data_IF_760675462487
#
_entry.id   IF_760675462487
#
_cell.length_a   1.000
_cell.length_b   1.000
_cell.length_c   1.000
_cell.angle_alpha   90.00
_cell.angle_beta   90.00
_cell.angle_gamma   90.00
#
_symmetry.space_group_name_H-M   'P 1'
#
loop_
_entity.id
_entity.type
_entity.pdbx_description
1 polymer ?
#
# COMPACT_ATOMS: atom_id res chain seq x y z
N UNK A 1 -10.51 -21.45 10.62
CA UNK A 1 -9.86 -20.94 9.31
C UNK A 1 -8.35 -20.13 8.85
N UNK A 2 -7.40 -20.82 8.99
CA UNK A 2 -6.21 -19.96 8.64
C UNK A 2 -6.08 -19.81 7.69
N UNK A 3 -6.02 -17.77 7.46
CA UNK A 3 -5.40 -17.61 6.38
C UNK A 3 -4.35 -17.47 6.04
N UNK A 4 -4.23 -18.15 5.14
CA UNK A 4 -2.54 -18.71 4.45
C UNK A 4 -1.98 -17.59 4.69
N UNK A 5 -0.52 -17.11 5.28
CA UNK A 5 0.73 -16.42 4.88
C UNK A 5 0.68 -16.33 3.63
N UNK A 6 0.35 -14.82 3.02
CA UNK A 6 1.36 -14.91 1.62
C UNK A 6 2.54 -14.20 1.69
N UNK A 7 3.35 -15.33 2.65
CA UNK A 7 4.50 -14.82 2.60
C UNK A 7 5.39 -15.52 1.12
N UNK A 8 4.95 -14.73 0.18
CA UNK A 8 5.47 -14.98 -1.41
C UNK A 8 6.79 -14.21 -1.76
N UNK A 9 8.09 -14.50 -0.80
CA UNK A 9 9.37 -13.89 -1.60
C UNK A 9 9.53 -12.86 -2.48
N UNK A 10 9.55 -12.41 -2.22
CA UNK A 10 9.81 -10.65 -2.46
C UNK A 10 9.13 -10.64 -4.02
N UNK A 11 8.51 -11.48 -4.51
CA UNK A 11 7.06 -11.05 -6.05
C UNK A 11 6.57 -10.21 -5.45
N UNK A 12 6.08 -8.72 -6.03
CA UNK A 12 4.50 -8.61 -6.02
C UNK A 12 3.84 -8.69 -7.11
N UNK A 13 2.92 -9.31 -7.44
CA UNK A 13 2.37 -9.97 -8.57
C UNK A 13 1.77 -8.65 -9.13
N UNK A 14 1.63 -8.65 -10.46
CA UNK A 14 1.11 -7.30 -11.19
C UNK A 14 -0.25 -6.69 -10.58
N UNK A 15 -1.11 -7.83 -10.43
CA UNK A 15 -2.47 -7.13 -9.50
C UNK A 15 -2.55 -6.51 -8.53
N UNK A 16 -1.76 -7.16 -7.51
CA UNK A 16 -1.19 -6.42 -6.19
C UNK A 16 -0.92 -5.07 -6.35
N UNK A 17 0.31 -4.54 -7.45
CA UNK A 17 1.06 -3.67 -8.01
C UNK A 17 -0.07 -2.62 -8.59
N UNK A 18 -1.13 -2.97 -9.41
CA UNK A 18 -2.18 -2.65 -9.82
C UNK A 18 -3.59 -1.82 -8.98
N UNK A 19 -3.89 -2.90 -8.11
CA UNK A 19 -4.21 -2.41 -6.75
C UNK A 19 -4.13 -1.78 -6.17
N UNK A 20 -2.66 -1.61 -5.55
CA UNK A 20 -1.92 -0.96 -4.92
C UNK A 20 -1.60 0.57 -5.57
N UNK A 21 -1.71 0.91 -6.78
CA UNK A 21 -1.80 1.98 -7.84
C UNK A 21 -3.18 2.64 -7.74
N UNK A 22 -4.18 1.86 -7.82
CA UNK A 22 -5.82 2.58 -7.82
C UNK A 22 -5.92 2.55 -6.44
N UNK A 23 -6.17 2.50 -5.43
CA UNK A 23 -6.37 2.12 -3.95
C UNK A 23 -5.44 3.24 -3.20
N UNK A 24 -4.02 3.28 -3.68
CA UNK A 24 -3.36 4.23 -2.55
C UNK A 24 -3.30 5.70 -3.52
N UNK A 25 -4.47 5.80 -4.38
CA UNK A 25 -4.69 7.28 -4.35
C UNK A 25 -6.01 7.71 -3.69
N UNK A 26 -6.62 7.01 -3.24
CA UNK A 26 -7.56 7.15 -2.69
C UNK A 26 -7.81 6.44 -0.98
N UNK A 27 -6.97 5.79 -0.64
CA UNK A 27 -7.13 5.30 0.59
C UNK A 27 -6.00 4.98 1.39
N UNK A 28 -5.46 4.93 2.90
CA UNK A 28 -4.34 4.87 3.49
C UNK A 28 -3.29 3.49 2.97
N UNK A 29 -1.90 3.86 3.17
CA UNK A 29 -1.18 2.93 4.07
C UNK A 29 -2.22 1.42 4.41
N UNK A 30 -2.71 1.94 5.36
CA UNK A 30 -3.29 1.57 6.70
C UNK A 30 -4.10 0.55 6.07
N UNK A 31 -5.01 1.15 5.09
CA UNK A 31 -6.31 0.03 4.52
C UNK A 31 -5.91 -0.60 3.66
N UNK A 32 -4.91 -0.44 2.79
CA UNK A 32 -3.61 -0.88 1.81
C UNK A 32 -3.35 -2.09 2.19
N UNK A 33 -2.85 -1.83 3.30
CA UNK A 33 -1.94 -3.24 4.14
C UNK A 33 -3.32 -4.25 5.05
N UNK A 34 -4.24 -3.77 5.32
CA UNK A 34 -5.66 -4.66 5.62
C UNK A 34 -6.06 -5.34 4.73
N UNK A 35 -6.14 -4.49 3.83
CA UNK A 35 -6.66 -5.14 2.22
C UNK A 35 -5.69 -6.42 1.48
N UNK A 36 -4.46 -5.90 1.31
CA UNK A 36 -3.93 -6.84 1.57
C UNK A 36 -2.94 -7.94 2.09
N UNK A 37 -3.57 -7.78 3.59
CA UNK A 37 -2.54 -8.72 4.40
C UNK A 37 -1.51 -8.36 4.50
N UNK A 38 -0.85 -7.14 4.33
CA UNK A 38 0.52 -6.69 4.20
C UNK A 38 0.99 -6.08 5.28
N UNK A 39 2.51 -6.06 5.80
CA UNK A 39 2.99 -4.69 6.50
C UNK A 39 2.88 -3.21 5.57
N UNK A 40 2.40 -2.25 6.21
CA UNK A 40 2.64 -0.86 5.71
C UNK A 40 3.61 -0.27 5.65
N UNK A 41 4.84 -0.58 6.22
CA UNK A 41 6.02 -0.40 6.05
C UNK A 41 6.22 -0.76 4.38
N UNK A 42 5.80 -2.42 4.39
CA UNK A 42 5.72 -3.03 2.66
C UNK A 42 5.60 -2.17 1.65
N UNK A 43 4.02 -1.90 2.16
CA UNK A 43 3.20 -1.07 1.08
C UNK A 43 4.22 0.07 0.89
N UNK A 44 4.47 0.92 1.54
CA UNK A 44 5.37 2.12 1.59
C UNK A 44 6.76 1.89 0.82
N UNK A 45 7.59 0.99 1.39
CA UNK A 45 9.01 0.55 0.45
C UNK A 45 8.46 0.26 -1.16
N UNK A 46 7.16 -0.19 -1.15
CA UNK A 46 6.94 -1.09 -2.69
C UNK A 46 6.18 0.65 -3.53
N UNK A 47 5.91 1.59 -2.98
CA UNK A 47 5.03 2.54 -3.83
C UNK A 47 6.30 3.58 -4.10
N UNK A 48 7.05 3.76 -2.54
CA UNK A 48 8.46 4.40 -3.05
C UNK A 48 9.36 3.60 -4.02
N UNK A 49 9.70 2.27 -4.14
CA UNK A 49 10.25 1.85 -5.11
C UNK A 49 9.03 1.72 -6.70
N UNK A 50 7.84 2.19 -6.70
CA UNK A 50 6.97 2.06 -7.69
C UNK A 50 6.95 3.67 -8.40
N UNK A 51 8.11 4.80 -7.53
CA UNK A 51 7.70 5.98 -7.95
C UNK A 51 6.17 6.24 -7.60
N UNK A 52 5.14 5.99 -6.93
CA UNK A 52 3.86 6.34 -6.51
C UNK A 52 3.89 7.27 -5.37
N UNK A 53 3.48 8.48 -6.25
CA UNK A 53 3.46 9.75 -5.65
C UNK A 53 1.93 9.96 -4.84
N UNK A 54 1.91 9.93 -3.47
CA UNK A 54 0.31 10.15 -3.01
C UNK A 54 0.37 11.38 -3.77
N UNK A 55 -1.15 11.64 -3.83
CA UNK A 55 -1.64 13.36 -4.37
C UNK A 55 -1.22 14.14 -3.01
N UNK A 56 -0.56 15.50 -3.45
CA UNK A 56 -0.13 16.32 -2.95
C UNK A 56 -1.53 16.55 -1.77
N UNK A 57 -2.81 16.38 -1.95
CA UNK A 57 -4.16 16.80 -0.99
C UNK A 57 -4.25 15.45 -0.48
N UNK A 58 -3.68 14.39 -0.30
CA UNK A 58 -3.61 13.29 0.73
C UNK A 58 -2.43 13.00 1.38
N UNK A 59 -1.42 13.49 1.16
CA UNK A 59 -0.14 13.90 1.88
C UNK A 59 -0.47 15.00 2.80
N UNK A 60 -0.81 16.48 2.74
CA UNK A 60 -1.55 17.54 2.99
C UNK A 60 -2.15 16.75 4.04
N UNK A 61 -3.30 15.97 3.91
CA UNK A 61 -4.34 15.37 5.23
C UNK A 61 -3.53 14.53 5.69
N UNK A 62 -2.42 13.84 5.61
CA UNK A 62 -1.81 13.10 6.78
C UNK A 62 -1.03 13.53 7.45
N UNK A 63 -0.12 14.93 6.53
CA UNK A 63 0.25 15.71 7.80
C UNK A 63 -0.48 16.60 8.62
N UNK A 64 -1.27 16.56 8.36
CA UNK A 64 -2.36 17.14 9.26
C UNK A 64 -2.93 16.95 10.37
N UNK A 65 -2.45 15.20 10.38
CA UNK A 65 -3.04 14.22 11.77
C UNK A 65 -2.25 14.72 12.93
N UNK A 66 -1.21 15.84 12.78
CA UNK A 66 -0.35 15.72 13.86
C UNK A 66 -0.93 16.41 15.37
#
# INVERSE_FOLDING_TARGET
>A
MAKRKQTVSGRWPKEEINTLKKEFRNKTNKEIAEKLNRNESSIQFKASQLGLKKSSKHLKKMRLRK
#
